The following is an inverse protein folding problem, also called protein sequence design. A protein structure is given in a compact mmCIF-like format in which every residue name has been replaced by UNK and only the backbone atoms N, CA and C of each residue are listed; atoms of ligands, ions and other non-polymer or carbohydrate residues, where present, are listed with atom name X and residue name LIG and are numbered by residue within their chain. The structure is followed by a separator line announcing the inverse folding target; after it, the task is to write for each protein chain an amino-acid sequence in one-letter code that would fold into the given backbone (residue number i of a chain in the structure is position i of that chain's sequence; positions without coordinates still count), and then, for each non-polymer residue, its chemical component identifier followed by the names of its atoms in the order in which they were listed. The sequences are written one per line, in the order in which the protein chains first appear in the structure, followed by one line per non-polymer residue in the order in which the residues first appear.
data_IF_676749116482
#
_entry.id   IF_676749116482
#
_cell.length_a   1.000
_cell.length_b   1.000
_cell.length_c   1.000
_cell.angle_alpha   90.00
_cell.angle_beta   90.00
_cell.angle_gamma   90.00
#
_symmetry.space_group_name_H-M   'P 1'
#
loop_
_entity.id
_entity.type
_entity.pdbx_description
1 polymer ?
#
# COMPACT_ATOMS: atom_id res chain seq x y z
N UNK A 1 -0.81 -21.11 3.43
CA UNK A 1 -1.28 -19.84 2.90
C UNK A 1 -0.60 -18.61 3.74
N UNK A 2 0.11 -17.87 2.84
CA UNK A 2 1.03 -16.80 3.55
C UNK A 2 0.04 -15.76 4.01
N UNK A 3 0.53 -14.78 4.87
CA UNK A 3 -0.35 -13.41 5.49
C UNK A 3 -0.62 -12.51 4.17
N UNK A 4 -1.59 -11.71 4.04
CA UNK A 4 -1.77 -10.83 2.60
C UNK A 4 -1.50 -9.30 3.48
N UNK A 5 -0.11 -8.80 3.15
CA UNK A 5 0.16 -7.39 3.40
C UNK A 5 -0.32 -6.26 2.27
N UNK A 6 -0.71 -4.89 2.71
CA UNK A 6 -1.04 -4.20 1.85
C UNK A 6 -0.07 -2.91 2.21
N UNK A 7 0.40 -1.96 1.38
CA UNK A 7 1.19 -0.77 1.23
C UNK A 7 1.09 0.07 0.07
N UNK A 8 1.45 1.36 0.20
CA UNK A 8 1.56 2.35 -0.99
C UNK A 8 2.35 3.60 -0.86
N UNK A 9 3.13 3.78 -2.09
CA UNK A 9 3.71 5.14 -2.03
C UNK A 9 5.70 4.42 -1.45
N UNK A 10 6.29 3.83 -1.42
CA UNK A 10 7.26 3.54 -0.73
C UNK A 10 8.59 4.35 -1.50
N UNK A 11 8.48 4.86 -2.33
CA UNK A 11 8.93 6.38 -3.32
C UNK A 11 10.29 5.79 -2.93
N UNK A 12 10.94 4.58 -3.31
CA UNK A 12 12.46 4.45 -3.08
C UNK A 12 13.49 5.54 -4.19
N UNK A 13 14.64 5.40 -3.52
CA UNK A 13 15.47 7.08 -3.89
C UNK A 13 15.03 8.31 -4.10
N UNK A 14 13.35 8.24 -3.20
CA UNK A 14 13.15 9.82 -3.83
C UNK A 14 13.95 10.86 -2.97
N UNK A 15 14.23 11.87 -3.67
CA UNK A 15 15.41 12.73 -3.33
C UNK A 15 15.27 13.94 -2.56
N UNK A 16 13.90 13.79 -2.76
CA UNK A 16 13.08 15.95 -2.20
C UNK A 16 12.91 15.55 -0.81
N UNK A 17 13.36 16.89 0.06
CA UNK A 17 13.20 16.35 1.64
C UNK A 17 11.55 16.33 1.88
N UNK A 18 10.76 17.00 1.37
CA UNK A 18 9.15 17.00 1.51
C UNK A 18 8.53 15.55 1.74
N UNK A 19 9.57 15.01 1.15
CA UNK A 19 8.75 13.09 1.25
C UNK A 19 9.19 12.39 2.68
N UNK A 20 10.61 12.65 2.80
CA UNK A 20 11.52 12.26 3.92
C UNK A 20 11.14 12.27 4.68
N UNK A 21 11.04 14.22 5.30
CA UNK A 21 11.35 14.26 6.80
C UNK A 21 9.42 14.65 7.02
N UNK A 22 8.88 14.61 6.74
CA UNK A 22 7.52 14.50 7.26
C UNK A 22 7.46 12.98 7.82
N UNK A 23 8.31 12.12 7.17
CA UNK A 23 7.93 10.42 7.70
C UNK A 23 9.12 10.40 8.97
N UNK A 24 9.86 11.38 8.80
CA UNK A 24 11.03 11.12 10.29
C UNK A 24 12.24 11.24 10.21
N UNK A 25 12.60 10.95 8.50
CA UNK A 25 14.15 10.60 8.28
C UNK A 25 14.92 11.56 7.93
N UNK A 26 16.49 11.92 7.78
CA UNK A 26 17.11 12.95 7.58
C UNK A 26 17.69 12.81 6.33
N UNK A 27 17.37 12.16 5.42
CA UNK A 27 17.38 11.87 3.98
C UNK A 27 16.69 10.37 3.54
N UNK A 28 16.91 10.28 2.04
CA UNK A 28 16.96 9.26 1.13
C UNK A 28 17.21 8.00 1.79
N UNK A 29 18.47 7.78 2.09
CA UNK A 29 18.85 6.62 2.43
C UNK A 29 18.70 6.09 3.73
N UNK A 30 18.32 6.85 4.92
CA UNK A 30 17.98 6.61 5.93
C UNK A 30 16.37 6.05 5.77
N UNK A 31 15.33 6.36 5.26
CA UNK A 31 13.88 6.12 4.69
C UNK A 31 14.02 4.79 3.89
N UNK A 32 14.69 4.74 3.28
CA UNK A 32 15.21 3.45 2.15
C UNK A 32 15.48 2.13 2.94
N UNK A 33 16.73 2.41 3.79
CA UNK A 33 16.51 1.21 4.92
C UNK A 33 15.55 0.94 5.94
N UNK A 34 14.91 2.30 6.37
CA UNK A 34 13.51 1.73 7.84
C UNK A 34 12.51 0.97 7.02
N UNK A 35 12.33 1.53 5.52
CA UNK A 35 10.92 0.89 4.81
C UNK A 35 11.40 -0.65 4.86
N UNK A 36 12.81 -1.07 4.14
CA UNK A 36 13.60 -2.28 4.46
C UNK A 36 13.55 -3.23 5.34
N UNK A 37 13.78 -2.64 6.22
CA UNK A 37 13.85 -3.14 7.37
C UNK A 37 12.51 -3.50 8.32
N UNK A 38 11.73 -2.43 8.27
CA UNK A 38 10.40 -2.88 9.01
C UNK A 38 9.52 -3.81 7.82
N UNK A 39 9.76 -3.53 6.57
CA UNK A 39 9.02 -4.78 5.87
C UNK A 39 9.38 -5.95 5.87
N UNK A 40 10.57 -6.59 6.17
CA UNK A 40 11.55 -7.57 6.53
C UNK A 40 11.39 -8.18 7.68
N UNK A 41 10.97 -7.30 8.79
CA UNK A 41 10.12 -7.74 10.21
C UNK A 41 8.97 -8.18 10.66
N UNK A 42 8.52 -7.79 9.60
CA UNK A 42 6.59 -8.60 9.92
C UNK A 42 6.77 -9.56 8.68
N UNK A 43 7.22 -9.31 7.44
CA UNK A 43 6.71 -9.90 6.21
C UNK A 43 7.69 -11.18 6.33
N UNK A 44 7.30 -12.55 5.74
CA UNK A 44 7.85 -13.76 6.02
C UNK A 44 7.80 -13.93 3.86
N UNK A 45 9.18 -14.84 3.39
CA UNK A 45 8.88 -15.15 2.13
C UNK A 45 7.61 -15.51 1.63
N UNK A 46 6.82 -16.18 2.29
CA UNK A 46 5.62 -17.04 1.49
C UNK A 46 4.26 -16.08 1.65
N UNK A 47 4.32 -14.61 2.38
CA UNK A 47 3.53 -13.97 2.13
C UNK A 47 3.10 -13.36 1.25
N UNK A 48 1.97 -12.40 1.19
CA UNK A 48 2.07 -11.52 -0.54
C UNK A 48 1.12 -10.53 0.03
N UNK A 49 2.59 -9.40 -0.77
CA UNK A 49 2.35 -8.36 -0.20
C UNK A 49 1.92 -7.55 -1.35
N UNK A 50 0.89 -6.25 -1.49
CA UNK A 50 0.12 -5.70 -2.36
C UNK A 50 0.57 -3.97 -2.16
N UNK A 51 1.67 -3.49 -3.20
CA UNK A 51 2.11 -2.67 -3.00
C UNK A 51 1.25 -1.66 -4.21
N UNK A 52 0.71 -0.90 -3.62
CA UNK A 52 -0.74 0.14 -4.69
C UNK A 52 0.33 0.76 -5.42
N UNK A 53 1.34 1.01 -6.06
CA UNK A 53 2.08 1.82 -7.09
C UNK A 53 2.84 3.04 -6.10
N UNK A 54 3.71 3.90 -7.00
CA UNK A 54 4.55 4.80 -6.46
C UNK A 54 6.17 4.28 -6.00
N UNK A 55 6.81 2.92 -6.54
CA UNK A 55 7.19 2.26 -6.02
C UNK A 55 9.05 2.82 -5.81
N UNK A 56 9.25 3.53 -6.90
CA UNK A 56 10.73 3.98 -7.02
C UNK A 56 10.69 5.15 -7.63
N UNK A 57 11.73 6.63 -7.27
CA UNK A 57 12.03 7.61 -7.98
C UNK A 57 13.48 7.68 -7.83
N UNK A 58 13.40 8.56 -8.98
CA UNK A 58 14.90 9.34 -9.27
C UNK A 58 15.91 8.10 -9.93
N UNK A 59 16.49 7.51 -8.91
CA UNK A 59 17.38 6.08 -9.04
C UNK A 59 16.51 5.23 -9.12
N UNK A 60 16.39 4.90 -10.53
CA UNK A 60 15.50 3.24 -10.81
C UNK A 60 16.62 2.16 -10.60
N UNK A 61 18.05 2.33 -10.47
CA UNK A 61 19.12 1.17 -10.58
C UNK A 61 19.14 0.75 -9.12
N UNK A 62 19.08 1.95 -7.94
CA UNK A 62 19.15 1.41 -6.83
C UNK A 62 17.38 1.31 -6.04
N UNK A 63 16.87 2.02 -6.68
CA UNK A 63 14.97 1.65 -6.20
C UNK A 63 15.15 0.08 -6.47
N UNK A 64 15.51 -0.52 -7.23
CA UNK A 64 15.27 -1.86 -8.05
C UNK A 64 16.39 -2.79 -6.76
N UNK A 65 17.26 -2.01 -6.46
CA UNK A 65 18.44 -3.13 -5.42
C UNK A 65 17.38 -3.09 -3.97
N UNK A 66 16.69 -2.13 -3.85
CA UNK A 66 15.80 -1.97 -2.69
C UNK A 66 14.51 -2.61 -2.91
N UNK A 67 14.04 -2.84 -3.84
CA UNK A 67 12.38 -4.07 -3.88
C UNK A 67 13.20 -5.19 -3.79
N UNK A 68 14.42 -5.82 -4.23
CA UNK A 68 15.08 -6.78 -4.45
C UNK A 68 15.45 -7.43 -3.22
N UNK A 69 15.29 -6.50 -1.86
CA UNK A 69 15.56 -6.61 -0.70
C UNK A 69 14.71 -6.99 0.36
N UNK A 70 13.48 -6.61 -0.09
CA UNK A 70 11.87 -7.40 0.70
C UNK A 70 11.53 -8.71 0.37
N UNK A 71 11.22 -9.28 1.18
CA UNK A 71 10.40 -10.39 1.42
C UNK A 71 8.87 -10.52 1.43
N UNK A 72 8.86 -11.70 0.68
CA UNK A 72 7.61 -11.63 0.38
C UNK A 72 7.88 -11.86 -1.24
N UNK A 73 5.91 -12.42 -1.57
CA UNK A 73 5.78 -12.21 -2.83
C UNK A 73 4.94 -10.83 -3.27
N UNK A 74 6.05 -9.95 -3.97
CA UNK A 74 4.63 -8.76 -4.40
C UNK A 74 4.31 -8.40 -5.44
N UNK A 75 3.08 -7.83 -5.16
CA UNK A 75 2.35 -7.52 -6.18
C UNK A 75 2.18 -5.96 -6.76
N UNK A 76 2.19 -5.92 -7.10
CA UNK A 76 2.53 -3.78 -7.78
C UNK A 76 1.54 -3.82 -8.24
N UNK A 77 0.38 -2.77 -8.21
CA UNK A 77 -0.39 -2.01 -8.90
C UNK A 77 0.13 -0.55 -8.81
N UNK A 78 -0.05 -0.20 -10.15
CA UNK A 78 1.02 0.88 -11.28
C UNK A 78 0.30 2.12 -10.13
N UNK A 79 0.90 3.08 -10.07
CA UNK A 79 0.53 4.90 -9.43
C UNK A 79 1.49 5.71 -10.77
N UNK A 80 1.37 6.73 -10.99
CA UNK A 80 1.63 7.55 -11.55
C UNK A 80 2.79 7.43 -11.96
N UNK A 81 3.51 7.17 -11.06
CA UNK A 81 5.28 7.65 -11.14
C UNK A 81 5.93 6.04 -11.46
N UNK A 82 5.21 5.05 -11.78
CA UNK A 82 5.30 3.67 -12.47
C UNK A 82 5.06 3.70 -14.18
N UNK A 83 6.47 4.38 -14.58
CA UNK A 83 6.46 4.69 -16.35
C UNK A 83 6.65 3.40 -16.53
N UNK A 84 6.57 3.15 -17.87
CA UNK A 84 6.59 1.41 -18.63
C UNK A 84 7.95 1.32 -18.58
N UNK A 85 9.07 1.96 -18.69
CA UNK A 85 10.02 1.84 -18.57
C UNK A 85 10.64 1.59 -16.72
N UNK A 86 9.79 1.76 -16.01
CA UNK A 86 10.80 0.99 -14.84
C UNK A 86 9.58 -0.55 -14.42
N UNK A 87 8.29 -0.34 -15.37
CA UNK A 87 7.54 -1.52 -14.94
C UNK A 87 8.51 -2.62 -15.76
N UNK A 88 9.10 -2.62 -16.63
CA UNK A 88 10.39 -3.45 -17.27
C UNK A 88 11.40 -3.75 -16.03
N UNK A 89 11.98 -2.89 -15.66
CA UNK A 89 12.84 -3.23 -14.69
C UNK A 89 12.34 -4.07 -13.12
N UNK A 90 11.02 -3.68 -12.65
CA UNK A 90 10.23 -4.72 -12.06
C UNK A 90 10.12 -5.91 -12.23
N UNK A 91 9.87 -5.97 -13.69
CA UNK A 91 9.42 -7.81 -14.41
C UNK A 91 10.87 -8.54 -14.32
N UNK A 92 12.11 -7.45 -13.42
CA UNK A 92 12.72 -8.25 -13.54
C UNK A 92 13.67 -8.80 -12.29
N UNK A 93 12.65 -8.37 -11.29
CA UNK A 93 12.82 -8.42 -9.83
C UNK A 93 12.11 -10.06 -9.50
N UNK A 94 12.97 -10.56 -9.05
CA UNK A 94 12.90 -12.60 -8.53
C UNK A 94 11.35 -12.28 -7.65
N UNK A 95 11.20 -11.62 -7.05
CA UNK A 95 10.02 -11.54 -5.87
C UNK A 95 8.95 -10.39 -6.54
N UNK A 96 8.94 -10.03 -7.54
CA UNK A 96 7.71 -9.39 -8.05
C UNK A 96 7.03 -10.85 -8.89
N UNK A 97 5.69 -10.81 -8.58
CA UNK A 97 5.00 -11.58 -9.38
C UNK A 97 4.12 -11.38 -10.14
N UNK A 98 3.58 -10.07 -9.84
CA UNK A 98 2.33 -9.35 -10.91
C UNK A 98 2.34 -8.32 -10.34
N UNK A 99 2.45 -7.49 -12.11
CA UNK A 99 2.25 -6.10 -12.24
C UNK A 99 0.90 -5.61 -13.12
N UNK A 100 -0.15 -4.52 -12.29
CA UNK A 100 -1.10 -4.41 -12.58
C UNK A 100 -1.58 -3.16 -13.07
N UNK A 101 -2.71 -2.58 -13.29
CA UNK A 101 -3.54 -1.24 -13.05
C UNK A 101 -4.53 -1.22 -11.64
N UNK A 102 -5.13 -2.03 -11.10
CA UNK A 102 -5.92 -2.15 -10.27
C UNK A 102 -6.02 -4.25 -10.01
N UNK A 103 -6.93 -4.10 -9.07
CA UNK A 103 -7.16 -5.50 -8.87
C UNK A 103 -8.68 -5.34 -7.28
N UNK A 104 -9.26 -6.45 -7.81
CA UNK A 104 -10.07 -6.76 -7.06
C UNK A 104 -10.00 -8.09 -5.73
N UNK A 105 -9.59 -7.74 -4.85
CA UNK A 105 -8.71 -9.01 -3.46
C UNK A 105 -9.99 -9.46 -2.93
N UNK A 106 -10.36 -10.98 -2.50
CA UNK A 106 -11.41 -11.11 -1.83
C UNK A 106 -10.24 -12.17 -0.65
N UNK A 107 -10.93 -11.20 0.25
CA UNK A 107 -9.90 -12.08 1.59
C UNK A 107 -11.68 -12.57 2.56
N UNK A 108 -11.30 -13.72 3.45
CA UNK A 108 -12.56 -14.39 3.38
C UNK A 108 -13.85 -13.77 2.92
N UNK A 109 -14.36 -13.22 3.80
CA UNK A 109 -15.75 -13.25 3.18
C UNK A 109 -15.70 -11.30 2.34
N UNK A 110 -14.75 -10.51 2.34
CA UNK A 110 -14.66 -9.40 2.09
C UNK A 110 -14.02 -9.23 0.63
N UNK A 111 -14.17 -7.93 0.33
CA UNK A 111 -14.46 -7.87 -1.16
C UNK A 111 -13.99 -6.15 -0.67
N UNK A 112 -12.19 -6.73 -1.61
CA UNK A 112 -12.05 -5.25 -1.51
C UNK A 112 -11.20 -4.65 -2.99
N UNK A 113 -11.13 -3.59 -3.32
CA UNK A 113 -10.80 -2.98 -4.74
C UNK A 113 -9.35 -2.30 -4.38
N UNK A 114 -8.25 -2.71 -4.70
CA UNK A 114 -7.19 -1.71 -4.42
C UNK A 114 -6.78 -1.38 -5.92
N UNK A 115 -6.40 -0.02 -5.99
CA UNK A 115 -5.87 0.87 -6.96
C UNK A 115 -5.40 1.58 -6.42
N UNK A 116 -3.87 2.49 -6.96
CA UNK A 116 -3.18 3.54 -6.28
C UNK A 116 -3.97 4.94 -6.23
N UNK A 117 -5.30 5.21 -6.80
CA UNK A 117 -5.81 6.94 -6.50
C UNK A 117 -6.81 6.13 -5.55
N UNK A 118 -7.58 7.24 -4.68
CA UNK A 118 -8.42 7.01 -3.68
C UNK A 118 -9.76 5.97 -5.00
N UNK A 119 -10.48 5.30 -5.19
CA UNK A 119 -11.64 4.86 -5.95
C UNK A 119 -13.15 5.31 -5.25
N UNK A 120 -13.85 5.73 -5.75
CA UNK A 120 -15.41 5.56 -4.95
C UNK A 120 -16.22 4.08 -5.65
N UNK A 121 -16.17 3.28 -4.41
CA UNK A 121 -16.26 1.76 -5.03
C UNK A 121 -18.30 1.94 -4.51
N UNK A 122 -19.19 0.93 -4.76
CA UNK A 122 -20.37 0.80 -4.62
C UNK A 122 -20.40 0.66 -3.21
N UNK A 123 -20.39 1.83 -2.29
CA UNK A 123 -20.52 1.70 -0.68
C UNK A 123 -21.62 3.00 -0.39
N UNK A 124 -22.52 3.48 -0.84
CA UNK A 124 -23.10 4.22 -0.59
C UNK A 124 -23.98 3.80 0.32
N UNK A 125 -24.06 2.59 0.37
CA UNK A 125 -25.22 1.57 1.61
C UNK A 125 -24.53 1.47 2.29
N UNK A 126 -24.48 2.23 3.66
CA UNK A 126 -24.35 2.33 4.85
C UNK A 126 -25.45 1.26 5.67
N UNK A 127 -26.63 0.76 4.96
CA UNK A 127 -27.26 -0.08 5.70
C UNK A 127 -26.92 -1.41 5.46
N UNK A 128 -26.13 -1.57 4.82
CA UNK A 128 -26.20 -3.31 4.47
C UNK A 128 -24.62 -3.45 5.10
N UNK A 129 -24.87 -5.35 5.59
CA UNK A 129 -23.62 -5.36 6.19
C UNK A 129 -22.38 -5.59 5.87
N UNK A 130 -20.86 -4.92 6.04
CA UNK A 130 -19.93 -4.48 6.11
C UNK A 130 -19.44 -5.97 5.12
N UNK A 131 -19.73 -6.92 4.97
CA UNK A 131 -19.74 -8.47 4.23
C UNK A 131 -20.09 -8.27 2.89
N UNK A 132 -21.16 -7.21 2.64
CA UNK A 132 -21.54 -7.19 1.39
C UNK A 132 -20.92 -5.47 0.68
N UNK A 133 -20.36 -5.06 1.40
CA UNK A 133 -19.76 -3.57 0.97
C UNK A 133 -18.39 -4.21 0.42
N UNK A 134 -17.94 -3.05 -0.64
CA UNK A 134 -16.22 -3.39 -1.03
C UNK A 134 -15.71 -2.15 -0.29
N UNK A 135 -14.57 -2.39 0.24
CA UNK A 135 -13.56 -1.40 0.98
C UNK A 135 -12.58 -1.02 -0.50
N UNK A 136 -12.52 0.03 -0.57
CA UNK A 136 -11.30 0.59 -1.69
C UNK A 136 -9.96 1.16 -0.42
N UNK A 137 -9.11 0.12 -1.09
CA UNK A 137 -7.45 0.29 -0.43
C UNK A 137 -6.15 1.73 -1.78
N UNK A 138 -6.10 2.19 -1.09
CA UNK A 138 -5.62 3.61 -2.18
C UNK A 138 -4.29 3.97 -1.44
N UNK A 139 -3.23 4.51 -2.24
CA UNK A 139 -2.47 5.68 -1.77
C UNK A 139 -2.13 6.61 -2.38
N UNK A 140 -1.30 7.57 -2.65
CA UNK A 140 -1.02 8.73 -3.58
C UNK A 140 -1.36 9.81 -3.17
N UNK A 141 -2.14 10.05 -1.76
CA UNK A 141 -2.30 11.18 -1.50
C UNK A 141 -1.28 11.60 -0.48
N UNK A 142 -0.03 10.55 -0.18
CA UNK A 142 0.98 11.53 1.14
C UNK A 142 0.02 11.48 2.37
N UNK A 143 -1.26 10.88 2.97
CA UNK A 143 -1.55 11.07 3.99
C UNK A 143 -0.84 10.89 5.33
N UNK A 144 -1.10 11.37 6.41
CA UNK A 144 -0.75 10.86 7.42
C UNK A 144 -1.80 10.27 7.99
N UNK A 145 -2.96 10.57 7.54
CA UNK A 145 -4.73 10.19 7.71
C UNK A 145 -4.88 9.03 7.40
N UNK A 146 -4.91 8.19 7.96
CA UNK A 146 -5.84 6.58 7.00
C UNK A 146 -7.42 6.90 6.84
N UNK A 147 -8.07 7.66 7.17
CA UNK A 147 -9.59 7.77 6.93
C UNK A 147 -9.97 9.19 6.43
N UNK A 148 -8.93 9.58 5.57
CA UNK A 148 -9.02 11.24 4.75
C UNK A 148 -10.11 10.91 3.45
N UNK A 149 -10.19 10.15 3.16
CA UNK A 149 -11.24 9.70 2.31
C UNK A 149 -12.87 8.73 2.67
N UNK A 150 -12.87 8.82 3.91
CA UNK A 150 -13.75 7.65 4.71
C UNK A 150 -15.20 8.21 4.59
N UNK A 151 -15.49 9.35 4.37
CA UNK A 151 -17.08 10.06 4.15
C UNK A 151 -17.69 9.60 3.15
N UNK A 152 -16.74 9.64 2.01
CA UNK A 152 -16.78 9.32 0.70
C UNK A 152 -17.11 8.27 0.25
N UNK A 153 -16.93 7.39 0.99
CA UNK A 153 -17.33 5.68 0.79
C UNK A 153 -16.69 4.72 1.97
N UNK A 154 -16.03 3.37 1.76
CA UNK A 154 -15.13 2.88 2.33
C UNK A 154 -14.10 2.99 1.70
N UNK A 155 -13.16 4.18 1.57
CA UNK A 155 -11.75 4.37 1.75
C UNK A 155 -10.56 4.53 2.63
N UNK A 156 -10.04 3.54 2.19
CA UNK A 156 -8.51 3.12 3.72
C UNK A 156 -7.46 3.55 2.80
N UNK A 157 -6.37 4.60 3.00
CA UNK A 157 -5.25 4.65 2.52
C UNK A 157 -4.54 4.05 3.59
N UNK A 158 -3.36 3.11 2.46
CA UNK A 158 -2.47 2.51 2.74
C UNK A 158 -1.13 2.97 2.91
N UNK A 159 -0.59 4.50 2.51
CA UNK A 159 0.55 4.77 2.15
C UNK A 159 1.72 4.43 3.42
N UNK A 160 2.76 4.67 2.92
CA UNK A 160 3.74 4.71 3.79
C UNK A 160 3.47 5.75 4.87
N UNK A 161 3.45 6.47 4.60
CA UNK A 161 3.01 8.33 5.47
C UNK A 161 2.04 7.78 6.45
N UNK A 162 0.83 7.06 6.68
CA UNK A 162 -0.28 6.29 7.60
C UNK A 162 -0.03 5.57 8.43
N UNK A 163 0.70 4.55 7.98
CA UNK A 163 1.82 3.84 8.27
C UNK A 163 2.64 3.10 8.85
N UNK A 164 3.34 4.41 9.61
CA UNK A 164 4.77 3.95 9.65
C UNK A 164 5.94 3.24 9.16
N UNK A 165 6.06 3.93 7.71
CA UNK A 165 6.97 3.43 6.86
C UNK A 165 6.77 1.41 6.65
N UNK A 166 5.64 0.93 7.12
CA UNK A 166 5.36 -0.58 7.20
C UNK A 166 4.15 -0.88 6.59
N UNK A 167 4.40 -2.66 5.85
CA UNK A 167 2.96 -2.98 5.27
C UNK A 167 2.04 -3.26 6.73
N UNK A 168 0.91 -2.71 6.02
CA UNK A 168 -0.21 -3.09 6.93
C UNK A 168 -0.93 -4.56 6.66
N UNK A 169 -1.16 -5.32 7.89
CA UNK A 169 -1.55 -7.07 7.64
C UNK A 169 -3.03 -6.37 6.90
N UNK A 170 -4.02 -6.77 6.16
CA UNK A 170 -5.44 -6.97 5.55
C UNK A 170 -6.04 -7.10 6.83
N UNK A 171 -6.13 -8.17 7.38
CA UNK A 171 -6.60 -8.59 8.83
C UNK A 171 -6.88 -7.41 9.82
N UNK A 172 -5.28 -6.74 10.08
CA UNK A 172 -5.91 -5.48 11.08
C UNK A 172 -6.27 -4.15 10.24
N UNK A 173 -6.47 -3.99 8.92
CA UNK A 173 -7.23 -3.08 7.79
C UNK A 173 -8.39 -3.35 8.36
N UNK A 174 -9.54 -4.83 8.19
CA UNK A 174 -10.63 -4.88 8.73
C UNK A 174 -10.92 -4.91 10.31
N UNK A 175 -10.10 -5.06 10.88
CA UNK A 175 -10.37 -4.70 12.60
C UNK A 175 -10.25 -3.41 12.60
N UNK A 176 -9.59 -2.66 11.96
CA UNK A 176 -9.56 -0.67 12.16
C UNK A 176 -10.76 -0.05 11.48
N UNK A 177 -11.82 -0.58 10.23
CA UNK A 177 -12.21 -0.74 10.01
C UNK A 177 -14.03 -0.95 10.61
N UNK A 178 -14.02 -2.19 11.08
CA UNK A 178 -14.85 -2.14 12.03
C UNK A 178 -15.18 -1.54 13.33
N UNK A 179 -13.77 -1.60 14.19
CA UNK A 179 -13.67 -0.28 14.85
C UNK A 179 -14.51 1.12 14.45
N UNK A 180 -14.07 1.74 13.57
CA UNK A 180 -14.26 2.83 12.76
C UNK A 180 -15.93 2.91 12.56
N UNK A 181 -16.58 1.92 12.20
CA UNK A 181 -18.08 2.16 12.03
C UNK A 181 -18.93 1.97 12.97
N UNK A 182 -18.13 1.29 14.70
CA UNK A 182 -18.98 1.03 15.36
C UNK A 182 -18.94 2.78 16.34
N UNK A 183 -17.87 3.37 16.23
CA UNK A 183 -17.45 4.30 16.81
C UNK A 183 -18.59 5.49 15.97
N UNK A 184 -18.69 5.52 15.04
CA UNK A 184 -19.82 6.24 14.11
C UNK A 184 -21.57 6.16 14.15
N UNK A 185 -21.83 4.86 15.35
CA UNK A 185 -22.91 4.74 15.65
C UNK A 185 -23.25 5.13 17.02
N UNK A 186 -22.59 5.56 17.70
CA UNK A 186 -22.73 5.78 19.24
C UNK A 186 -22.84 7.58 19.16
#
# INVERSE_FOLDING_TARGET
MGNIYVCSDWHFCHQQDFLYSPRGFKNQHEMNKAIIERHNAIVQPDDDVYCLGDCVMNDNEEGIKCIKQLKGNIHIICGNHDTNAKIKLYEECYNVVEIIDAKWLKHKKQMFFLSHYPCLTDNHDADKPLSRRIISLCGHCHTQDKWLDWDKGLVYHVEMDAHNCKPILIDDILIDIKNKIEEEKC
#
